data_IF_366151854571
#
_entry.id   IF_366151854571
#
_cell.length_a   1.000
_cell.length_b   1.000
_cell.length_c   1.000
_cell.angle_alpha   90.00
_cell.angle_beta   90.00
_cell.angle_gamma   90.00
#
_symmetry.space_group_name_H-M   'P 1'
#
loop_
_entity.id
_entity.type
_entity.pdbx_description
1 polymer ?
#
# COMPACT_ATOMS: atom_id res chain seq x y z
N UNK A 1 19.69 30.96 -27.40
CA UNK A 1 19.30 32.25 -26.36
C UNK A 1 19.57 32.04 -24.74
N UNK A 2 20.50 33.11 -23.97
CA UNK A 2 20.49 32.79 -22.90
C UNK A 2 19.39 33.73 -22.66
N UNK A 3 18.48 33.23 -21.59
CA UNK A 3 17.59 34.17 -20.29
C UNK A 3 18.64 34.75 -19.63
N UNK A 4 18.15 36.77 -19.33
CA UNK A 4 18.83 37.18 -18.28
C UNK A 4 18.48 36.58 -16.82
N UNK A 5 19.98 36.75 -16.41
CA UNK A 5 19.57 36.31 -14.63
C UNK A 5 18.38 37.51 -13.58
N UNK A 6 17.88 38.78 -13.92
CA UNK A 6 17.21 39.19 -14.22
C UNK A 6 15.31 38.76 -13.81
N UNK A 7 15.46 38.00 -15.27
CA UNK A 7 14.39 37.54 -15.96
C UNK A 7 14.01 36.22 -15.31
N UNK A 8 14.83 35.14 -14.75
CA UNK A 8 14.74 33.87 -13.93
C UNK A 8 14.32 34.57 -12.84
N UNK A 9 14.84 35.81 -11.88
CA UNK A 9 14.44 35.60 -10.46
C UNK A 9 13.15 36.22 -10.85
N UNK A 10 12.65 37.04 -11.49
CA UNK A 10 11.34 37.70 -11.48
C UNK A 10 10.28 36.57 -11.71
N UNK A 11 10.41 35.27 -12.42
CA UNK A 11 10.02 34.62 -12.86
C UNK A 11 9.45 33.13 -11.60
N UNK A 12 10.76 33.02 -11.06
CA UNK A 12 11.11 32.24 -9.70
C UNK A 12 10.23 33.01 -8.53
N UNK A 13 10.24 34.50 -8.49
CA UNK A 13 9.80 35.07 -7.23
C UNK A 13 7.64 34.71 -7.52
N UNK A 14 7.31 34.44 -8.92
CA UNK A 14 6.12 34.60 -9.13
C UNK A 14 5.70 32.64 -8.79
N UNK A 15 6.21 32.03 -9.20
CA UNK A 15 6.22 30.44 -9.08
C UNK A 15 6.50 29.62 -7.95
N UNK A 16 7.41 30.52 -7.38
CA UNK A 16 7.61 29.87 -5.56
C UNK A 16 6.66 30.68 -4.70
N UNK A 17 7.23 30.45 -3.22
CA UNK A 17 6.36 30.73 -2.38
C UNK A 17 6.64 32.03 -2.31
N UNK A 18 5.82 33.59 -1.68
CA UNK A 18 4.59 33.19 -1.34
C UNK A 18 3.31 32.95 -2.41
N UNK A 19 3.46 33.19 -3.27
CA UNK A 19 2.87 33.59 -4.92
C UNK A 19 1.93 32.14 -5.22
N UNK A 20 2.90 31.23 -5.48
CA UNK A 20 2.69 29.87 -5.95
C UNK A 20 1.96 29.69 -7.36
N UNK A 21 2.01 31.23 -8.31
CA UNK A 21 1.65 31.05 -9.88
C UNK A 21 1.90 29.70 -10.14
N UNK A 22 0.93 29.10 -10.91
CA UNK A 22 1.05 28.09 -11.98
C UNK A 22 2.10 28.29 -13.08
N UNK A 23 2.38 27.19 -13.36
CA UNK A 23 3.74 27.45 -14.47
C UNK A 23 3.16 27.36 -15.77
N UNK A 24 1.62 26.95 -16.08
CA UNK A 24 1.05 27.08 -17.43
C UNK A 24 0.31 28.79 -17.52
N UNK A 25 0.32 29.32 -16.76
CA UNK A 25 -0.08 30.96 -16.72
C UNK A 25 1.10 31.70 -16.50
N UNK A 26 2.26 31.36 -16.26
CA UNK A 26 3.34 32.60 -16.06
C UNK A 26 4.13 32.41 -17.54
N UNK A 27 3.83 30.80 -18.05
CA UNK A 27 4.13 30.62 -19.29
C UNK A 27 3.48 31.46 -20.46
N UNK A 28 2.32 31.30 -20.38
CA UNK A 28 1.47 32.52 -20.95
C UNK A 28 1.14 33.90 -21.01
N UNK A 29 2.32 34.67 -19.70
CA UNK A 29 2.29 35.86 -19.98
C UNK A 29 3.68 35.94 -19.92
N UNK A 30 4.73 35.54 -19.61
CA UNK A 30 6.02 35.62 -20.08
C UNK A 30 6.43 35.72 -21.28
N UNK A 31 5.76 34.51 -21.85
CA UNK A 31 6.10 34.12 -23.57
C UNK A 31 7.42 32.87 -23.45
N UNK A 32 7.50 32.30 -22.44
CA UNK A 32 8.58 31.29 -21.85
C UNK A 32 8.06 30.01 -21.78
N UNK A 33 8.56 29.21 -22.50
CA UNK A 33 8.53 27.69 -22.62
C UNK A 33 7.90 27.14 -21.36
N UNK A 34 6.85 25.97 -20.87
CA UNK A 34 6.88 25.55 -18.98
C UNK A 34 7.72 24.49 -19.20
N UNK A 35 8.42 23.80 -19.73
CA UNK A 35 9.63 23.13 -19.58
C UNK A 35 11.01 24.03 -19.57
N UNK A 36 11.19 25.62 -19.49
CA UNK A 36 11.85 26.47 -19.17
C UNK A 36 11.95 26.57 -17.87
N UNK A 37 10.51 26.99 -17.75
CA UNK A 37 10.19 27.13 -15.99
C UNK A 37 10.26 26.45 -14.77
N UNK A 38 9.62 25.31 -15.18
CA UNK A 38 9.70 24.34 -14.71
C UNK A 38 11.16 23.73 -14.27
N UNK A 39 12.03 23.63 -14.95
CA UNK A 39 13.25 23.71 -14.78
C UNK A 39 14.30 24.32 -13.83
N UNK A 40 13.64 25.74 -14.10
CA UNK A 40 14.17 27.16 -13.16
C UNK A 40 13.58 26.83 -12.08
N UNK A 41 12.62 26.15 -11.69
CA UNK A 41 11.94 26.26 -10.15
C UNK A 41 12.46 24.74 -9.85
N UNK A 42 12.83 23.61 -10.48
CA UNK A 42 13.57 22.66 -10.02
C UNK A 42 15.24 22.76 -9.63
N UNK A 43 16.10 24.25 -10.47
CA UNK A 43 17.06 24.55 -10.03
C UNK A 43 17.22 24.95 -8.95
N UNK A 44 16.03 26.21 -9.02
CA UNK A 44 16.08 26.76 -7.59
C UNK A 44 15.61 26.37 -6.34
N UNK A 45 14.84 25.13 -6.01
CA UNK A 45 14.49 23.95 -4.99
C UNK A 45 15.97 23.14 -4.73
N UNK A 46 16.71 22.39 -5.61
CA UNK A 46 17.84 22.10 -5.35
C UNK A 46 19.25 22.94 -4.56
N UNK A 47 18.99 24.01 -4.96
CA UNK A 47 20.12 24.93 -4.56
C UNK A 47 19.69 25.60 -3.34
N UNK A 48 17.94 25.49 -3.14
CA UNK A 48 17.76 26.01 -1.53
C UNK A 48 17.45 24.90 -0.54
N UNK A 49 18.15 24.75 -0.04
CA UNK A 49 18.26 23.75 1.35
C UNK A 49 18.21 22.32 1.12
N UNK A 50 17.95 21.20 1.70
CA UNK A 50 17.48 19.89 1.56
C UNK A 50 16.50 19.57 2.30
N UNK A 51 15.30 20.53 1.52
CA UNK A 51 14.17 20.35 2.32
C UNK A 51 13.69 19.35 1.18
N UNK A 52 12.33 18.46 1.89
CA UNK A 52 12.04 17.20 0.71
C UNK A 52 10.82 17.78 -0.05
N UNK A 53 11.47 17.72 -1.09
CA UNK A 53 10.51 18.72 -2.30
C UNK A 53 9.68 17.55 -3.41
N UNK A 54 8.45 17.04 -2.90
CA UNK A 54 7.31 16.66 -3.02
C UNK A 54 5.85 17.02 -2.42
N UNK A 55 5.32 17.37 -3.24
CA UNK A 55 3.88 17.17 -3.49
C UNK A 55 3.28 16.81 -2.39
N UNK A 56 3.45 15.47 -2.59
CA UNK A 56 3.35 14.55 -1.63
C UNK A 56 4.48 14.71 -0.37
N UNK A 57 3.84 14.73 1.04
CA UNK A 57 4.75 13.82 1.78
C UNK A 57 5.08 12.42 1.87
N UNK A 58 4.48 11.83 1.33
CA UNK A 58 5.25 10.68 1.27
C UNK A 58 6.34 9.74 0.04
N UNK A 59 6.53 10.80 -0.41
CA UNK A 59 7.77 10.69 -1.06
C UNK A 59 9.19 11.33 -0.75
N UNK A 60 9.17 11.72 0.56
CA UNK A 60 10.10 12.34 1.17
C UNK A 60 10.90 11.24 2.22
N UNK A 61 12.39 11.11 2.27
CA UNK A 61 12.73 10.44 2.84
C UNK A 61 12.58 10.07 4.52
N UNK A 62 12.81 9.16 5.16
CA UNK A 62 11.96 9.19 6.72
C UNK A 62 13.10 9.99 7.45
N UNK A 63 14.17 10.20 7.26
CA UNK A 63 14.98 10.91 8.15
C UNK A 63 14.66 12.96 7.62
N UNK A 64 14.63 13.21 6.38
CA UNK A 64 13.61 14.46 6.24
C UNK A 64 12.59 14.82 7.01
N UNK A 65 11.66 13.38 6.98
CA UNK A 65 10.14 13.78 7.99
C UNK A 65 10.78 13.95 9.18
N UNK A 66 11.50 12.93 9.88
CA UNK A 66 12.05 12.95 11.10
C UNK A 66 12.72 14.31 11.49
N UNK A 67 13.76 15.08 10.85
CA UNK A 67 14.31 16.18 11.22
C UNK A 67 12.96 17.55 10.98
N UNK A 68 12.70 17.37 10.16
CA UNK A 68 11.14 18.31 9.87
C UNK A 68 10.28 18.33 11.25
N UNK A 69 9.68 17.54 11.90
CA UNK A 69 8.97 17.09 13.00
C UNK A 69 9.79 17.37 14.22
N UNK A 70 11.57 17.03 14.54
CA UNK A 70 12.02 17.85 15.04
C UNK A 70 12.43 19.16 15.12
N UNK A 71 12.89 19.79 14.20
CA UNK A 71 12.86 21.17 13.88
C UNK A 71 11.53 22.15 14.69
N UNK A 72 10.26 21.36 14.07
CA UNK A 72 9.09 22.10 14.03
C UNK A 72 8.72 21.91 15.78
N UNK A 73 9.04 21.06 16.40
CA UNK A 73 8.22 19.87 17.74
C UNK A 73 7.80 21.51 18.85
N UNK A 74 8.58 22.44 18.83
CA UNK A 74 8.61 23.46 19.93
C UNK A 74 7.51 24.86 19.26
N UNK A 75 7.99 25.04 18.05
CA UNK A 75 7.15 26.22 16.97
C UNK A 75 6.03 26.28 17.36
N UNK A 76 5.21 27.42 17.64
CA UNK A 76 3.61 27.82 17.44
C UNK A 76 3.31 28.01 16.22
N UNK A 77 2.10 28.49 16.04
CA UNK A 77 1.73 28.40 14.59
C UNK A 77 2.37 29.47 13.92
N UNK A 78 2.59 30.55 14.36
CA UNK A 78 3.23 31.81 13.58
C UNK A 78 4.51 31.07 12.73
N UNK A 79 5.47 30.85 13.89
CA UNK A 79 6.46 30.10 13.60
C UNK A 79 6.19 29.21 12.56
N UNK A 80 5.70 28.33 12.78
CA UNK A 80 5.35 27.19 11.60
C UNK A 80 4.72 27.54 10.42
N UNK A 81 4.02 28.64 10.54
CA UNK A 81 3.47 29.07 9.01
C UNK A 81 4.92 29.64 8.30
N UNK A 82 5.78 30.78 9.18
CA UNK A 82 6.96 30.98 8.61
C UNK A 82 8.12 30.00 7.86
N UNK A 83 8.27 28.58 9.00
CA UNK A 83 9.15 27.70 8.68
C UNK A 83 8.49 26.99 7.48
N UNK A 84 7.35 26.74 7.29
CA UNK A 84 6.68 25.89 5.88
C UNK A 84 6.47 27.00 4.86
N UNK A 85 6.30 28.36 4.94
CA UNK A 85 7.04 29.52 3.48
C UNK A 85 8.36 29.47 3.47
N UNK A 86 9.04 29.30 4.38
CA UNK A 86 10.64 29.21 3.91
C UNK A 86 11.10 27.73 3.16
N UNK A 87 10.65 26.92 3.87
CA UNK A 87 10.68 25.39 3.29
C UNK A 87 10.24 24.74 2.22
N UNK A 88 9.17 25.80 2.19
CA UNK A 88 8.52 25.51 0.59
C UNK A 88 7.22 24.00 0.96
N UNK A 89 6.86 24.47 2.10
CA UNK A 89 6.38 23.18 2.74
C UNK A 89 4.58 23.42 3.11
N UNK A 90 3.32 22.95 3.48
CA UNK A 90 2.39 22.96 3.60
C UNK A 90 1.98 23.05 5.18
N UNK A 91 1.27 23.42 6.04
CA UNK A 91 1.53 23.47 7.33
C UNK A 91 0.69 22.08 7.64
N UNK A 92 -0.49 22.06 7.43
CA UNK A 92 -0.80 20.49 6.83
C UNK A 92 -0.11 19.60 7.06
N UNK A 93 0.51 19.38 5.94
CA UNK A 93 2.10 18.35 6.06
C UNK A 93 2.83 18.35 6.90
N UNK A 94 2.85 19.40 7.83
CA UNK A 94 3.77 19.78 9.23
C UNK A 94 3.00 18.69 10.17
N UNK A 95 1.79 18.96 10.19
CA UNK A 95 0.87 18.60 11.33
C UNK A 95 0.03 16.85 11.07
N UNK A 96 -0.21 16.77 9.93
CA UNK A 96 -0.10 15.72 9.60
C UNK A 96 0.93 14.43 9.92
N UNK A 97 2.72 15.24 9.85
CA UNK A 97 3.51 14.37 9.99
C UNK A 97 3.93 14.06 11.74
N UNK A 98 3.57 15.45 12.42
CA UNK A 98 3.50 15.39 13.94
C UNK A 98 2.89 14.05 14.40
N UNK A 99 1.54 14.27 13.58
CA UNK A 99 0.43 13.25 14.20
C UNK A 99 0.41 11.91 13.88
N UNK A 100 1.56 11.41 12.89
CA UNK A 100 1.87 10.23 12.11
C UNK A 100 2.75 9.31 13.39
N UNK A 101 4.02 10.48 13.40
CA UNK A 101 4.99 10.26 14.23
C UNK A 101 4.68 10.02 15.80
N UNK A 102 4.22 10.63 16.56
CA UNK A 102 3.26 10.66 17.79
C UNK A 102 2.35 8.99 17.70
N UNK A 103 1.74 8.89 16.38
CA UNK A 103 0.53 7.67 16.94
C UNK A 103 1.29 6.39 15.75
N UNK A 104 3.39 6.34 15.61
CA UNK A 104 3.69 5.62 15.17
C UNK A 104 3.67 4.45 15.73
N UNK A 105 3.83 4.39 17.27
CA UNK A 105 3.77 3.68 18.38
C UNK A 105 3.10 2.59 18.87
N UNK A 106 1.66 3.61 19.19
CA UNK A 106 0.72 3.42 19.47
C UNK A 106 0.18 2.35 19.22
N UNK A 107 0.00 1.68 18.27
CA UNK A 107 -0.55 0.60 17.57
C UNK A 107 0.59 -0.77 17.25
N UNK A 108 1.45 -0.64 17.30
CA UNK A 108 2.74 -1.83 16.56
C UNK A 108 2.78 -2.81 17.54
N UNK A 109 2.96 -2.69 18.66
CA UNK A 109 2.67 -4.20 19.54
C UNK A 109 1.50 -4.55 19.24
N UNK A 110 0.29 -4.20 19.30
CA UNK A 110 -1.09 -5.07 19.65
C UNK A 110 -1.31 -5.28 17.38
N UNK A 111 -0.76 -4.70 16.92
CA UNK A 111 -0.72 -5.20 15.56
C UNK A 111 0.15 -6.33 15.57
N UNK A 112 1.18 -6.48 15.49
CA UNK A 112 2.34 -7.47 16.02
C UNK A 112 1.66 -8.67 16.81
N UNK A 113 1.16 -8.40 17.97
CA UNK A 113 0.35 -9.84 18.72
C UNK A 113 -1.21 -10.39 17.81
N UNK A 114 -1.79 -9.54 16.79
CA UNK A 114 -2.36 -10.13 16.06
C UNK A 114 -2.39 -10.83 14.81
N UNK A 115 -0.89 -9.92 14.31
CA UNK A 115 -0.22 -10.69 13.07
C UNK A 115 -0.03 -12.46 13.57
N UNK A 116 0.61 -12.50 14.30
CA UNK A 116 1.58 -13.65 15.08
C UNK A 116 0.03 -14.88 14.99
N UNK A 117 -1.15 -13.88 15.87
CA UNK A 117 -1.91 -14.65 15.85
C UNK A 117 -3.04 -15.52 14.55
N UNK A 118 -3.18 -14.46 14.20
CA UNK A 118 -3.38 -14.98 12.63
C UNK A 118 -2.57 -15.88 11.90
N UNK A 119 -1.52 -15.97 11.84
CA UNK A 119 -0.14 -16.51 11.20
C UNK A 119 -0.29 -18.12 12.07
N UNK A 120 -0.62 -18.05 13.41
CA UNK A 120 -0.70 -19.12 14.15
C UNK A 120 -2.43 -19.91 13.19
N UNK A 121 -3.41 -19.29 13.15
CA UNK A 121 -4.60 -20.03 12.64
C UNK A 121 -4.59 -20.21 11.30
N UNK A 122 -4.40 -19.24 10.36
CA UNK A 122 -3.83 -19.89 8.93
C UNK A 122 -3.00 -21.04 9.37
N UNK A 123 -1.78 -21.17 9.86
CA UNK A 123 -1.41 -22.64 9.69
C UNK A 123 -2.09 -23.63 10.82
N UNK A 124 -2.92 -23.76 11.23
CA UNK A 124 -3.67 -24.87 11.88
C UNK A 124 -4.77 -25.09 10.87
N UNK A 125 -5.48 -23.93 10.05
CA UNK A 125 -6.15 -24.22 9.18
C UNK A 125 -5.61 -25.22 8.15
N UNK A 126 -4.73 -24.72 7.90
CA UNK A 126 -3.74 -25.22 5.92
C UNK A 126 -3.48 -26.16 6.42
N UNK A 127 -3.19 -27.25 7.78
CA UNK A 127 -2.56 -28.58 8.18
C UNK A 127 -4.13 -29.24 8.10
N UNK A 128 -5.29 -28.96 8.58
CA UNK A 128 -6.41 -29.55 8.71
C UNK A 128 -7.38 -29.14 7.23
N UNK A 129 -6.82 -28.81 6.43
CA UNK A 129 -7.58 -28.74 5.15
C UNK A 129 -6.68 -29.98 4.36
N UNK A 130 -5.10 -30.19 4.61
CA UNK A 130 -4.23 -30.72 3.78
C UNK A 130 -5.04 -32.16 4.71
N UNK A 131 -5.07 -32.29 5.90
CA UNK A 131 -5.90 -33.88 6.73
C UNK A 131 -7.04 -33.86 5.46
N UNK A 132 -8.30 -33.59 5.33
CA UNK A 132 -9.12 -33.40 4.70
C UNK A 132 -9.19 -33.87 3.77
N UNK A 133 -8.39 -33.17 2.73
CA UNK A 133 -8.38 -33.35 1.39
C UNK A 133 -7.34 -34.87 0.85
N UNK A 134 -6.85 -35.12 2.17
CA UNK A 134 -6.13 -36.79 2.00
C UNK A 134 -6.60 -37.51 2.15
N UNK A 135 -7.94 -37.67 3.34
CA UNK A 135 -8.57 -38.17 3.62
C UNK A 135 -9.80 -38.52 2.40
N UNK A 136 -10.56 -37.49 1.77
CA UNK A 136 -11.33 -37.26 0.47
C UNK A 136 -10.39 -37.97 -0.29
N UNK A 137 -9.66 -37.79 -0.69
CA UNK A 137 -8.37 -38.44 -1.60
C UNK A 137 -8.53 -40.21 -1.44
N UNK A 138 -8.56 -40.40 -0.40
CA UNK A 138 -8.52 -42.15 0.21
C UNK A 138 -9.96 -42.59 -0.20
N UNK A 139 -11.04 -41.43 0.37
CA UNK A 139 -12.23 -42.04 -0.13
C UNK A 139 -12.55 -42.02 -1.38
N UNK A 140 -12.26 -41.96 -2.12
CA UNK A 140 -12.58 -41.50 -3.43
C UNK A 140 -11.60 -42.40 -4.49
N UNK A 141 -10.41 -43.05 -4.02
CA UNK A 141 -9.84 -44.24 -4.43
C UNK A 141 -10.93 -45.27 -4.16
N UNK A 142 -11.20 -45.40 -3.04
CA UNK A 142 -12.06 -46.36 -2.46
C UNK A 142 -13.16 -46.49 -3.13
N UNK A 143 -14.05 -45.82 -3.14
CA UNK A 143 -15.25 -45.75 -4.51
C UNK A 143 -15.17 -45.61 -5.60
N UNK A 144 -13.90 -45.79 -5.95
CA UNK A 144 -13.30 -45.89 -7.88
C UNK A 144 -13.38 -47.73 -7.48
N UNK A 145 -12.69 -47.71 -6.82
CA UNK A 145 -12.33 -49.51 -6.34
C UNK A 145 -13.43 -50.33 -6.13
N UNK A 146 -14.36 -49.98 -5.48
CA UNK A 146 -16.15 -50.39 -5.22
C UNK A 146 -16.78 -50.33 -6.63
N UNK A 147 -17.26 -49.10 -7.14
CA UNK A 147 -17.29 -49.34 -8.43
C UNK A 147 -17.11 -50.10 -9.41
N UNK A 148 -15.49 -50.80 -9.77
CA UNK A 148 -14.74 -51.12 -10.18
C UNK A 148 -15.30 -53.25 -9.96
N UNK A 149 -14.81 -53.16 -8.33
CA UNK A 149 -15.07 -54.26 -8.30
C UNK A 149 -16.52 -54.86 -8.22
N UNK A 150 -17.63 -54.28 -8.30
CA UNK A 150 -18.84 -54.27 -8.76
C UNK A 150 -19.07 -54.41 -9.76
N UNK A 151 -18.68 -53.78 -11.01
CA UNK A 151 -18.40 -54.38 -12.28
C UNK A 151 -18.33 -55.32 -12.60
N UNK A 152 -16.73 -55.96 -12.24
CA UNK A 152 -16.20 -57.14 -12.50
C UNK A 152 -17.19 -58.12 -11.91
N UNK A 153 -17.40 -58.32 -10.28
CA UNK A 153 -18.07 -59.66 -10.23
C UNK A 153 -19.31 -59.91 -9.79
N UNK A 154 -20.44 -58.47 -10.69
CA UNK A 154 -21.19 -58.04 -10.50
C UNK A 154 -22.31 -57.99 -9.14
N UNK A 155 -23.38 -57.43 -9.02
CA UNK A 155 -23.73 -56.91 -7.37
C UNK A 155 -24.25 -58.72 -6.95
N UNK A 156 -22.94 -58.87 -6.42
CA UNK A 156 -23.40 -59.91 -5.20
C UNK A 156 -24.51 -60.56 -4.52
N UNK A 157 -25.79 -59.05 -4.20
CA UNK A 157 -26.77 -59.20 -3.53
C UNK A 157 -27.84 -60.24 -4.56
N UNK A 158 -28.31 -59.16 -5.47
CA UNK A 158 -28.67 -60.45 -6.74
C UNK A 158 -29.19 -61.97 -6.82
N UNK A 159 -28.05 -62.19 -6.45
CA UNK A 159 -27.91 -64.04 -6.38
C UNK A 159 -28.83 -64.65 -4.75
N UNK A 160 -28.77 -63.45 -3.82
CA UNK A 160 -29.54 -63.86 -2.52
C UNK A 160 -30.77 -63.57 -2.51
N UNK A 161 -31.44 -62.81 -3.41
CA UNK A 161 -32.74 -62.37 -3.70
C UNK A 161 -33.76 -63.42 -4.60
N UNK A 162 -33.54 -64.06 -5.13
CA UNK A 162 -33.51 -64.72 -6.01
C UNK A 162 -33.72 -65.95 -5.67
N UNK A 163 -32.86 -66.55 -4.44
CA UNK A 163 -32.55 -67.73 -4.08
C UNK A 163 -34.03 -67.83 -2.91
N UNK A 164 -34.22 -66.52 -2.12
CA UNK A 164 -35.58 -66.78 -1.21
C UNK A 164 -36.83 -66.85 -1.65
N UNK A 165 -37.51 -66.00 -3.17
CA UNK A 165 -38.28 -66.26 -3.74
C UNK A 165 -38.62 -68.01 -4.09
N UNK A 166 -37.90 -68.46 -4.59
CA UNK A 166 -38.09 -70.19 -5.17
C UNK A 166 -38.37 -70.99 -4.30
N UNK A 167 -38.15 -70.45 -2.70
CA UNK A 167 -38.46 -71.67 -1.58
C UNK A 167 -39.82 -70.95 -0.57
N UNK A 168 -40.24 -70.54 -1.38
CA UNK A 168 -41.44 -69.74 -0.62
C UNK A 168 -42.67 -70.36 -1.58
N UNK A 169 -42.48 -70.88 -2.73
CA UNK A 169 -43.49 -71.55 -3.58
C UNK A 169 -43.31 -72.74 -4.11
N UNK A 170 -42.63 -73.70 -3.24
CA UNK A 170 -43.07 -75.71 -3.07
C UNK A 170 -43.94 -75.95 -1.61
#
# INVERSE_FOLDING_TARGET
>A
MGYSKELKDAMLRRLLPPNNESIAKVAREAGISPHTLSRWKNEAKANGTPAPTGDNADTWSTQDKFLIVVETASMNEAELAEYARKKGLYMEQIKTLRDACMNANGSIAKKATQLNREQREAKKLEKELQRKEKALAEANVLLKLSTKADAIWGDRNDTLSHKRQRNQKS
#
